data_IF_108711246431
#
_entry.id   IF_108711246431
#
_cell.length_a   1.000
_cell.length_b   1.000
_cell.length_c   1.000
_cell.angle_alpha   90.00
_cell.angle_beta   90.00
_cell.angle_gamma   90.00
#
_symmetry.space_group_name_H-M   'P 1'
#
loop_
_entity.id
_entity.type
_entity.pdbx_description
1 polymer ?
#
# COMPACT_ATOMS: atom_id res chain seq x y z
N UNK A 1 4.39 -22.11 -1.40
CA UNK A 1 3.05 -22.14 -2.06
C UNK A 1 2.14 -21.64 -2.92
N UNK A 2 2.82 -20.13 -3.39
CA UNK A 2 2.38 -19.90 -4.71
C UNK A 2 2.31 -20.77 -5.74
N UNK A 3 3.92 -21.54 -6.38
CA UNK A 3 3.69 -22.60 -6.91
C UNK A 3 3.15 -23.77 -7.22
N UNK A 4 2.86 -24.25 -5.55
CA UNK A 4 1.67 -25.29 -5.09
C UNK A 4 -0.16 -24.53 -5.97
N UNK A 5 -0.16 -23.54 -5.48
CA UNK A 5 -1.73 -23.04 -6.31
C UNK A 5 -1.41 -23.26 -8.39
N UNK A 6 -0.48 -22.57 -8.43
CA UNK A 6 -0.33 -22.43 -9.67
C UNK A 6 -0.35 -24.11 -10.75
N UNK A 7 0.19 -24.91 -10.26
CA UNK A 7 -0.36 -26.11 -10.46
C UNK A 7 -1.87 -26.93 -10.61
N UNK A 8 -2.67 -26.27 -9.76
CA UNK A 8 -3.76 -26.13 -9.97
C UNK A 8 -4.67 -25.68 -10.45
N UNK A 9 -3.89 -24.57 -11.01
CA UNK A 9 -5.45 -23.11 -12.47
C UNK A 9 -3.64 -23.11 -13.10
N UNK A 10 -4.94 -22.79 -14.57
CA UNK A 10 -4.27 -22.11 -15.04
C UNK A 10 -3.50 -20.39 -15.13
N UNK A 11 -4.25 -19.83 -14.15
CA UNK A 11 -4.15 -18.51 -13.73
C UNK A 11 -2.96 -18.30 -13.10
N UNK A 12 -1.93 -16.97 -13.24
CA UNK A 12 -0.90 -16.78 -12.47
C UNK A 12 -1.30 -15.75 -11.88
N UNK A 13 -0.49 -15.88 -10.67
CA UNK A 13 -0.35 -15.16 -9.09
C UNK A 13 0.98 -14.41 -8.72
N UNK A 14 0.47 -13.31 -8.77
CA UNK A 14 1.62 -12.48 -8.13
C UNK A 14 1.96 -12.08 -7.00
N UNK A 15 2.08 -11.92 -6.11
CA UNK A 15 2.02 -11.29 -4.69
C UNK A 15 3.36 -9.94 -4.28
N UNK A 16 2.64 -8.93 -4.59
CA UNK A 16 3.88 -7.78 -3.68
C UNK A 16 2.86 -7.11 -2.65
N UNK A 17 4.15 -6.87 -1.66
CA UNK A 17 4.66 -6.25 -0.56
C UNK A 17 5.50 -5.01 -0.58
N UNK A 18 4.71 -3.80 -0.35
CA UNK A 18 5.19 -2.48 -0.48
C UNK A 18 5.33 -2.22 1.07
N UNK A 19 6.43 -1.56 1.38
CA UNK A 19 6.79 -1.10 2.97
C UNK A 19 5.93 0.23 3.00
N UNK A 20 5.93 0.70 1.75
CA UNK A 20 4.85 2.23 1.85
C UNK A 20 4.77 2.31 0.63
N UNK A 21 3.54 3.05 -0.31
CA UNK A 21 2.88 3.20 -1.45
C UNK A 21 3.74 5.08 -2.11
N UNK A 22 4.20 5.63 -1.09
CA UNK A 22 4.67 6.86 -1.66
C UNK A 22 5.90 7.52 -0.63
N UNK A 23 6.71 8.15 -0.77
CA UNK A 23 7.39 8.91 0.32
C UNK A 23 7.17 9.37 0.61
N UNK A 24 5.47 10.52 0.74
CA UNK A 24 5.31 11.69 1.21
C UNK A 24 5.89 12.41 2.14
N UNK A 25 6.85 12.63 1.95
CA UNK A 25 7.89 13.88 1.98
C UNK A 25 7.46 15.26 1.93
N UNK A 26 6.45 15.83 0.92
CA UNK A 26 5.92 17.27 0.87
C UNK A 26 4.83 17.07 2.01
N UNK A 27 4.37 16.12 2.40
CA UNK A 27 2.85 16.29 3.46
C UNK A 27 3.70 16.85 4.89
N UNK A 28 4.56 16.49 5.34
CA UNK A 28 5.14 16.50 6.74
C UNK A 28 6.51 17.91 6.68
N UNK A 29 7.23 18.34 5.66
CA UNK A 29 7.58 19.37 4.88
C UNK A 29 6.59 20.36 4.87
N UNK A 30 5.49 20.06 4.42
CA UNK A 30 4.45 21.48 3.99
C UNK A 30 4.02 21.90 5.67
N UNK A 31 3.71 20.79 6.91
CA UNK A 31 2.79 20.99 7.80
C UNK A 31 4.44 21.80 8.52
N UNK A 32 5.66 21.38 8.76
CA UNK A 32 6.63 21.86 9.21
C UNK A 32 6.80 23.01 8.74
N UNK A 33 6.96 23.81 7.78
CA UNK A 33 6.79 25.00 7.07
C UNK A 33 5.65 25.69 7.48
N UNK A 34 4.61 25.64 7.45
CA UNK A 34 3.46 25.84 7.84
C UNK A 34 3.80 26.27 9.60
N UNK A 35 3.76 25.45 10.47
CA UNK A 35 3.78 25.83 11.54
C UNK A 35 5.14 26.46 11.93
N UNK A 36 6.51 26.22 10.97
CA UNK A 36 7.14 27.25 11.19
C UNK A 36 7.41 28.99 11.78
N UNK A 37 6.68 28.85 10.23
CA UNK A 37 5.95 30.36 9.91
C UNK A 37 4.57 31.05 10.85
N UNK A 38 4.09 29.75 11.15
CA UNK A 38 3.12 30.59 12.12
C UNK A 38 3.05 30.65 13.47
N UNK A 39 3.74 29.72 13.97
CA UNK A 39 4.18 29.88 15.46
C UNK A 39 4.84 31.22 15.85
N UNK A 40 6.01 31.13 15.76
CA UNK A 40 7.02 32.25 15.29
C UNK A 40 6.29 33.90 15.72
N UNK A 41 5.50 33.77 14.07
CA UNK A 41 4.82 35.07 13.62
C UNK A 41 3.88 35.60 14.82
N UNK A 42 2.85 34.53 14.97
CA UNK A 42 2.32 34.81 16.29
C UNK A 42 2.83 35.58 17.57
N UNK A 43 4.49 35.26 17.74
CA UNK A 43 5.04 35.83 19.09
C UNK A 43 4.50 37.39 18.35
N UNK A 44 5.19 37.81 17.28
CA UNK A 44 4.70 39.23 17.05
C UNK A 44 3.68 40.33 17.64
N UNK A 45 2.78 39.50 17.71
CA UNK A 45 1.22 40.02 18.36
C UNK A 45 1.39 40.05 19.76
N UNK A 46 2.04 39.58 20.69
CA UNK A 46 2.41 38.99 21.80
C UNK A 46 3.21 40.41 22.30
N UNK A 47 3.37 41.15 23.84
CA UNK A 47 4.55 42.21 24.38
C UNK A 47 5.29 41.13 24.24
N UNK A 48 6.63 40.98 23.96
CA UNK A 48 8.22 40.09 23.37
C UNK A 48 8.87 41.15 23.78
N UNK A 49 10.06 40.52 24.11
CA UNK A 49 11.27 40.73 24.48
C UNK A 49 12.09 40.49 23.31
N UNK A 50 12.20 40.08 22.76
CA UNK A 50 13.31 39.32 21.73
C UNK A 50 12.70 39.97 19.99
N UNK A 51 14.49 40.17 20.00
CA UNK A 51 14.52 40.58 18.61
C UNK A 51 14.60 39.67 17.24
N UNK A 52 14.27 40.76 16.35
CA UNK A 52 13.92 39.74 14.91
C UNK A 52 14.61 38.56 14.45
N UNK A 53 16.31 38.71 15.03
CA UNK A 53 17.46 38.02 14.53
C UNK A 53 16.71 36.66 15.72
N UNK A 54 16.10 36.68 16.69
CA UNK A 54 15.68 35.41 17.81
C UNK A 54 14.68 34.87 17.06
N UNK A 55 13.67 35.63 16.94
CA UNK A 55 12.43 35.28 15.91
C UNK A 55 12.70 34.26 14.78
N UNK A 56 13.47 34.97 13.65
CA UNK A 56 13.95 34.10 12.97
C UNK A 56 14.88 32.85 13.09
N UNK A 57 15.72 32.65 14.16
CA UNK A 57 16.20 31.63 14.49
C UNK A 57 14.75 30.51 14.80
N UNK A 58 14.28 31.04 15.89
CA UNK A 58 13.33 30.17 16.48
C UNK A 58 12.34 29.37 15.12
N UNK A 59 12.22 30.70 14.20
CA UNK A 59 11.49 29.88 12.85
C UNK A 59 12.03 28.71 12.16
N UNK A 60 13.06 28.63 12.10
CA UNK A 60 14.31 27.92 11.46
C UNK A 60 14.26 26.54 12.66
N UNK A 61 14.48 26.78 13.50
CA UNK A 61 14.66 25.77 14.36
C UNK A 61 13.94 24.84 14.62
N UNK A 62 12.32 25.75 14.50
CA UNK A 62 11.22 25.12 14.59
C UNK A 62 10.63 24.40 13.67
N UNK A 63 10.86 25.09 12.36
CA UNK A 63 11.12 24.06 10.99
C UNK A 63 11.57 22.48 10.94
N UNK A 64 13.01 22.89 11.18
CA UNK A 64 13.68 21.80 11.25
C UNK A 64 13.64 20.74 11.90
N UNK A 65 13.17 21.17 13.09
CA UNK A 65 12.70 20.19 14.22
C UNK A 65 11.90 19.14 13.87
N UNK A 66 10.65 19.84 13.38
CA UNK A 66 9.35 19.50 12.74
C UNK A 66 9.20 18.54 11.96
N UNK A 67 10.18 19.10 10.87
CA UNK A 67 10.56 18.64 9.41
C UNK A 67 11.28 16.82 9.61
N UNK A 68 11.90 16.99 10.53
CA UNK A 68 12.67 15.29 11.27
C UNK A 68 10.86 14.67 12.10
N UNK A 69 10.79 15.26 12.84
CA UNK A 69 9.71 14.78 13.71
C UNK A 69 8.17 14.05 12.88
N UNK A 70 7.76 14.70 11.81
CA UNK A 70 6.83 14.51 11.51
C UNK A 70 7.31 13.35 10.39
N UNK A 71 8.63 13.15 9.89
CA UNK A 71 8.90 12.35 9.41
C UNK A 71 8.83 10.57 9.83
N UNK A 72 8.33 10.64 11.13
CA UNK A 72 8.09 9.63 11.71
C UNK A 72 6.71 8.55 10.88
N UNK A 73 7.06 7.31 10.40
CA UNK A 73 5.86 6.92 10.19
C UNK A 73 4.52 6.36 10.83
N UNK A 74 4.16 6.94 12.23
CA UNK A 74 3.85 6.82 13.29
C UNK A 74 2.76 7.86 12.74
N UNK A 75 3.90 9.39 12.30
CA UNK A 75 2.93 10.46 12.61
C UNK A 75 2.21 11.14 11.20
N UNK A 76 3.34 9.97 10.27
CA UNK A 76 2.74 10.20 9.30
C UNK A 76 1.56 9.76 8.71
N UNK A 77 1.05 8.77 9.44
CA UNK A 77 -0.03 8.21 8.96
C UNK A 77 -1.21 8.52 9.78
N UNK A 78 -1.28 9.42 10.82
CA UNK A 78 -2.03 10.52 11.82
C UNK A 78 -1.80 11.90 10.54
N UNK A 79 -1.02 11.91 9.90
CA UNK A 79 -1.25 13.57 8.92
C UNK A 79 -2.33 13.22 7.82
N UNK A 80 -1.28 12.03 7.23
CA UNK A 80 -2.12 11.85 6.09
C UNK A 80 -3.93 11.15 5.88
N UNK A 81 -4.47 11.77 5.29
CA UNK A 81 -5.84 11.57 5.22
C UNK A 81 -6.21 10.01 4.75
N UNK A 82 -6.72 8.91 5.49
CA UNK A 82 -6.69 7.63 4.89
C UNK A 82 -7.21 7.81 3.38
N UNK A 83 -8.06 8.61 3.11
CA UNK A 83 -8.30 8.50 1.34
C UNK A 83 -7.64 8.61 0.23
N UNK A 84 -6.34 9.64 0.72
CA UNK A 84 -4.80 10.02 0.09
C UNK A 84 -4.19 8.37 0.21
N UNK A 85 -3.70 7.94 1.34
CA UNK A 85 -3.19 7.17 1.50
C UNK A 85 -3.49 5.84 0.28
N UNK A 86 -5.17 5.32 0.74
CA UNK A 86 -5.81 4.49 0.11
C UNK A 86 -5.40 4.54 -1.21
N UNK A 87 -5.52 5.96 -2.37
CA UNK A 87 -5.20 5.97 -3.18
C UNK A 87 -4.36 6.23 -4.12
N UNK A 88 -3.07 6.17 -2.90
CA UNK A 88 -1.52 6.19 -3.49
C UNK A 88 -1.63 4.58 -4.00
N UNK A 89 -1.65 3.73 -2.89
CA UNK A 89 -1.40 2.47 -2.50
C UNK A 89 -2.22 1.67 -3.58
N UNK A 90 -3.37 2.22 -4.33
CA UNK A 90 -4.64 1.31 -5.22
C UNK A 90 -3.48 1.92 -6.50
N UNK A 91 -3.05 3.08 -6.51
CA UNK A 91 -2.41 3.25 -8.11
C UNK A 91 -1.21 2.82 -7.86
N UNK A 92 -0.22 2.35 -6.77
CA UNK A 92 1.05 1.27 -7.01
C UNK A 92 0.42 0.38 -7.13
N UNK A 93 -0.66 -0.46 -6.90
CA UNK A 93 -0.72 -1.91 -7.09
C UNK A 93 -0.81 -1.74 -8.79
N UNK A 94 -2.40 -0.82 -8.92
CA UNK A 94 -2.21 -0.99 -10.47
C UNK A 94 -0.71 -0.64 -11.15
N UNK A 95 0.03 0.30 -11.09
CA UNK A 95 1.23 0.30 -11.39
C UNK A 95 2.03 -0.80 -11.59
N UNK A 96 2.22 -1.74 -10.26
CA UNK A 96 2.83 -2.97 -9.74
C UNK A 96 2.09 -3.94 -10.95
N UNK A 97 0.64 -4.03 -11.41
CA UNK A 97 -0.02 -5.25 -12.14
C UNK A 97 0.61 -5.13 -13.26
N UNK A 98 0.78 -3.88 -13.52
CA UNK A 98 1.43 -3.64 -15.23
C UNK A 98 3.28 -4.28 -15.28
N UNK A 99 3.73 -3.92 -14.48
CA UNK A 99 4.95 -3.91 -14.26
C UNK A 99 5.74 -5.20 -14.02
N UNK A 100 4.31 -6.37 -13.60
CA UNK A 100 4.94 -7.91 -13.28
C UNK A 100 3.76 -8.62 -14.82
N UNK A 101 3.77 -7.80 -15.60
CA UNK A 101 2.54 -7.95 -16.94
C UNK A 101 1.88 -8.96 -16.84
N UNK A 102 1.27 -9.00 -15.44
CA UNK A 102 -0.16 -9.70 -15.31
C UNK A 102 -1.31 -9.50 -16.23
N UNK A 103 -1.47 -8.45 -17.54
CA UNK A 103 -2.43 -8.06 -18.32
C UNK A 103 -1.41 -8.51 -19.70
N UNK A 104 -0.61 -9.30 -19.83
CA UNK A 104 -0.05 -9.89 -21.08
C UNK A 104 -0.04 -11.70 -20.96
N UNK A 105 -0.72 -11.93 -19.86
CA UNK A 105 -1.23 -13.52 -19.44
C UNK A 105 -1.89 -14.19 -20.80
N UNK A 106 -1.98 -15.35 -20.99
CA UNK A 106 -2.58 -16.01 -21.91
C UNK A 106 -4.06 -16.07 -20.88
N UNK A 107 -5.09 -15.77 -22.00
CA UNK A 107 -6.49 -15.44 -21.57
C UNK A 107 -6.91 -14.88 -20.47
N UNK A 108 -5.81 -13.41 -20.44
CA UNK A 108 -5.98 -12.58 -19.43
C UNK A 108 -5.98 -13.06 -17.75
N UNK A 109 -5.60 -14.18 -17.42
CA UNK A 109 -5.75 -15.24 -15.77
C UNK A 109 -4.74 -14.85 -15.30
N UNK A 110 -4.16 -13.45 -14.95
CA UNK A 110 -3.19 -13.00 -14.00
C UNK A 110 -3.52 -11.90 -12.95
N UNK A 111 -3.30 -12.40 -11.93
CA UNK A 111 -3.97 -11.76 -10.26
C UNK A 111 -2.91 -11.32 -9.44
N UNK A 112 -3.20 -9.93 -9.17
CA UNK A 112 -2.35 -9.38 -8.56
C UNK A 112 -2.86 -9.74 -6.78
N UNK A 113 -1.84 -10.06 -5.74
CA UNK A 113 -2.23 -9.68 -4.49
C UNK A 113 -1.43 -8.89 -3.75
N UNK A 114 -1.96 -6.85 -3.62
CA UNK A 114 -1.08 -6.37 -3.36
C UNK A 114 -1.52 -5.89 -1.74
N UNK A 115 -0.29 -5.85 -1.21
CA UNK A 115 -0.36 -5.78 0.32
C UNK A 115 0.63 -4.28 0.53
N UNK A 116 -0.04 -2.88 1.14
CA UNK A 116 1.06 -2.20 1.55
C UNK A 116 1.31 -1.66 3.24
N UNK A 117 2.24 -1.83 3.52
CA UNK A 117 2.08 -1.61 5.04
C UNK A 117 1.76 -0.25 5.95
N UNK A 118 2.22 0.34 5.15
CA UNK A 118 2.25 1.83 5.98
C UNK A 118 1.02 2.44 5.91
N UNK A 119 0.64 2.17 4.45
CA UNK A 119 -1.15 2.72 4.16
C UNK A 119 -2.14 1.68 5.39
N UNK A 120 -1.87 0.57 5.59
CA UNK A 120 -2.53 -0.53 5.82
C UNK A 120 -4.00 -1.21 4.89
N UNK A 121 -3.30 -1.09 3.61
CA UNK A 121 -4.18 -1.19 2.00
C UNK A 121 -3.68 -2.43 1.86
N UNK A 122 -5.07 -3.58 1.17
CA UNK A 122 -4.55 -4.36 0.69
C UNK A 122 -5.65 -4.40 -0.86
N UNK A 123 -5.38 -5.06 -1.64
CA UNK A 123 -6.22 -5.05 -2.70
C UNK A 123 -5.68 -6.34 -3.68
N UNK A 124 -6.62 -7.07 -4.29
CA UNK A 124 -6.91 -8.09 -5.45
C UNK A 124 -7.17 -7.55 -6.88
N UNK A 125 -5.88 -7.26 -7.56
CA UNK A 125 -6.64 -7.09 -8.61
C UNK A 125 -6.43 -8.21 -9.90
N UNK A 126 -7.40 -8.47 -10.82
CA UNK A 126 -7.52 -9.59 -11.30
C UNK A 126 -8.03 -8.91 -12.67
N UNK A 127 -7.24 -9.53 -13.74
CA UNK A 127 -7.37 -9.48 -14.90
C UNK A 127 -8.67 -9.58 -15.73
N UNK A 128 -8.71 -9.16 -17.04
CA UNK A 128 -10.36 -9.63 -17.47
C UNK A 128 -10.73 -11.03 -17.83
N UNK A 129 -9.74 -11.63 -17.83
CA UNK A 129 -10.23 -13.31 -18.03
C UNK A 129 -10.93 -13.58 -16.56
N UNK A 130 -10.48 -13.15 -15.72
CA UNK A 130 -10.47 -13.27 -14.34
C UNK A 130 -11.62 -12.88 -13.81
N UNK A 131 -11.92 -11.58 -14.18
CA UNK A 131 -13.01 -10.71 -13.76
C UNK A 131 -14.39 -10.85 -14.31
N UNK A 132 -14.70 -11.43 -15.36
CA UNK A 132 -15.48 -12.09 -15.95
C UNK A 132 -15.68 -13.13 -15.23
N UNK A 133 -15.53 -14.18 -14.44
CA UNK A 133 -15.57 -16.05 -14.05
C UNK A 133 -15.80 -15.40 -12.53
N UNK A 134 -15.09 -14.32 -12.13
CA UNK A 134 -14.86 -14.08 -10.40
C UNK A 134 -15.51 -12.95 -9.84
N UNK A 135 -16.69 -13.01 -9.51
CA UNK A 135 -17.11 -11.04 -8.98
C UNK A 135 -16.09 -10.79 -8.30
N UNK A 136 -16.54 -9.21 -8.11
CA UNK A 136 -15.08 -8.08 -7.03
C UNK A 136 -15.94 -8.53 -5.73
N UNK A 137 -17.20 -9.10 -5.46
CA UNK A 137 -17.68 -9.11 -4.11
C UNK A 137 -17.00 -10.39 -3.73
N UNK A 138 -16.19 -11.41 -4.21
CA UNK A 138 -15.10 -12.84 -3.95
C UNK A 138 -14.00 -12.08 -3.14
N UNK A 139 -13.29 -11.19 -3.97
CA UNK A 139 -12.27 -11.03 -3.52
C UNK A 139 -12.29 -9.70 -2.38
N UNK A 140 -13.37 -8.65 -2.12
CA UNK A 140 -13.65 -8.68 -1.61
C UNK A 140 -13.75 -8.76 -0.19
N UNK A 141 -14.53 -9.88 0.14
CA UNK A 141 -14.56 -11.07 1.42
C UNK A 141 -13.26 -11.53 1.71
N UNK A 142 -12.08 -11.78 0.95
CA UNK A 142 -10.83 -12.49 1.14
C UNK A 142 -10.35 -11.13 1.71
N UNK A 143 -10.32 -10.28 0.41
CA UNK A 143 -9.37 -9.22 1.53
C UNK A 143 -9.79 -8.78 2.95
N UNK A 144 -11.57 -8.65 2.95
CA UNK A 144 -11.73 -8.34 4.65
C UNK A 144 -11.12 -9.63 5.64
N UNK A 145 -11.07 -10.66 5.11
CA UNK A 145 -10.88 -11.94 6.42
C UNK A 145 -8.90 -11.51 6.19
N UNK A 146 -7.86 -11.29 5.29
CA UNK A 146 -7.05 -10.88 5.42
C UNK A 146 -6.79 -9.99 6.47
N UNK A 147 -7.66 -9.01 6.23
CA UNK A 147 -7.19 -7.40 7.32
C UNK A 147 -7.74 -7.79 8.85
N UNK A 148 -8.29 -8.61 8.76
CA UNK A 148 -8.97 -8.96 10.26
C UNK A 148 -8.05 -9.93 10.74
N UNK A 149 -7.13 -10.80 10.49
CA UNK A 149 -6.50 -11.67 10.65
C UNK A 149 -5.30 -10.57 10.93
N UNK A 150 -4.55 -10.01 10.15
CA UNK A 150 -3.82 -8.88 10.40
C UNK A 150 -3.97 -7.53 11.35
N UNK A 151 -5.07 -6.71 11.81
CA UNK A 151 -5.52 -6.69 12.93
C UNK A 151 -5.79 -7.42 14.11
N UNK A 152 -5.45 -8.59 14.17
CA UNK A 152 -4.98 -9.70 15.27
C UNK A 152 -3.75 -9.76 15.69
N UNK A 153 -3.05 -9.20 15.25
CA UNK A 153 -1.55 -9.82 14.06
C UNK A 153 -1.44 -10.91 13.77
N UNK A 154 -1.91 -11.71 13.17
CA UNK A 154 -1.62 -12.83 13.19
C UNK A 154 -1.56 -12.65 11.23
N UNK A 155 -0.43 -12.18 11.00
CA UNK A 155 0.04 -11.82 9.63
C UNK A 155 0.18 -12.45 8.78
N UNK A 156 0.99 -13.99 9.45
CA UNK A 156 1.22 -14.75 8.90
C UNK A 156 0.71 -15.95 8.30
N UNK A 157 -0.58 -15.94 9.05
CA UNK A 157 -1.74 -16.98 9.15
C UNK A 157 -3.01 -16.07 8.25
N UNK A 158 -2.50 -14.65 8.08
CA UNK A 158 -3.36 -14.08 6.97
C UNK A 158 -3.34 -14.18 5.62
N UNK A 159 -1.79 -13.99 5.39
CA UNK A 159 -1.02 -14.26 4.47
C UNK A 159 -1.50 -15.36 3.75
N UNK A 160 -1.60 -16.78 4.14
CA UNK A 160 -1.77 -18.24 3.95
C UNK A 160 -3.29 -18.46 3.54
N UNK A 161 -4.42 -17.58 4.51
CA UNK A 161 -5.20 -18.10 4.22
C UNK A 161 -5.51 -17.29 2.80
N UNK A 162 -5.17 -16.01 2.71
CA UNK A 162 -5.79 -15.06 2.01
C UNK A 162 -5.32 -16.11 0.38
N UNK A 163 -3.78 -16.56 0.43
CA UNK A 163 -2.85 -17.38 -0.72
C UNK A 163 -3.84 -18.57 -1.05
N UNK A 164 -4.40 -19.41 -0.22
CA UNK A 164 -5.18 -20.42 -0.42
C UNK A 164 -6.87 -20.32 -0.79
N UNK A 165 -7.36 -19.27 -0.28
CA UNK A 165 -8.66 -18.89 -0.85
C UNK A 165 -8.58 -18.52 -2.06
N UNK A 166 -7.89 -17.62 -2.77
CA UNK A 166 -7.40 -17.14 -3.91
C UNK A 166 -6.93 -18.15 -4.93
N UNK A 167 -6.53 -19.22 -4.22
CA UNK A 167 -6.15 -20.22 -4.92
C UNK A 167 -6.75 -20.99 -4.79
N UNK A 168 -7.88 -21.77 -4.20
CA UNK A 168 -9.12 -22.30 -4.40
C UNK A 168 -9.93 -21.88 -5.30
N UNK A 169 -10.51 -20.06 -5.33
CA UNK A 169 -11.32 -19.71 -6.43
C UNK A 169 -11.00 -19.71 -7.57
N UNK A 170 -9.83 -19.77 -8.14
CA UNK A 170 -8.79 -19.84 -9.42
C UNK A 170 -8.66 -21.60 -10.00
N UNK A 171 -8.54 -22.63 -8.58
CA UNK A 171 -8.75 -23.51 -9.49
C UNK A 171 -9.93 -24.19 -9.95
N UNK A 172 -11.03 -23.40 -8.65
CA UNK A 172 -12.61 -23.69 -9.03
C UNK A 172 -13.09 -23.42 -10.47
N UNK A 173 -12.61 -22.63 -11.36
CA UNK A 173 -13.06 -21.67 -12.10
C UNK A 173 -11.88 -21.56 -13.69
N UNK A 174 -11.05 -21.48 -13.19
CA UNK A 174 -9.72 -22.06 -14.02
C UNK A 174 -8.87 -23.29 -14.21
N UNK A 175 -9.46 -24.44 -13.76
CA UNK A 175 -8.61 -25.65 -13.36
C UNK A 175 -7.45 -25.53 -14.36
N UNK A 176 -6.55 -26.12 -14.26
CA UNK A 176 -5.10 -26.27 -15.07
C UNK A 176 -5.07 -27.34 -16.48
N UNK A 177 -5.17 -27.12 -17.27
CA UNK A 177 -5.04 -27.71 -18.62
C UNK A 177 -4.33 -27.66 -19.41
N UNK A 178 -3.12 -26.81 -19.62
CA UNK A 178 -1.78 -27.04 -19.69
C UNK A 178 -0.36 -26.51 -18.79
N UNK A 179 0.38 -27.20 -18.19
CA UNK A 179 1.65 -26.85 -17.19
C UNK A 179 2.29 -25.75 -18.11
N UNK A 180 2.04 -24.49 -17.59
CA UNK A 180 2.18 -22.68 -17.79
C UNK A 180 3.04 -22.54 -16.73
N UNK A 181 3.80 -21.90 -16.91
CA UNK A 181 4.69 -20.74 -15.76
C UNK A 181 5.29 -19.38 -16.33
N UNK A 182 4.05 -18.54 -16.90
CA UNK A 182 4.66 -17.76 -17.89
C UNK A 182 5.15 -16.41 -16.88
N UNK A 183 5.27 -16.02 -15.64
CA UNK A 183 5.40 -15.80 -14.78
C UNK A 183 6.09 -16.11 -13.65
N UNK A 184 7.76 -15.51 -12.97
CA UNK A 184 7.83 -15.41 -11.86
C UNK A 184 7.43 -15.65 -10.58
N UNK A 185 7.43 -16.86 -9.80
CA UNK A 185 6.22 -17.37 -9.10
C UNK A 185 7.39 -16.97 -7.75
N UNK A 186 7.64 -15.30 -7.56
CA UNK A 186 8.10 -14.74 -6.05
C UNK A 186 7.44 -13.68 -5.44
N UNK A 187 7.45 -13.37 -4.32
CA UNK A 187 7.19 -12.52 -3.62
C UNK A 187 7.83 -11.26 -4.02
N UNK A 188 7.13 -10.33 -4.60
CA UNK A 188 7.80 -9.10 -4.87
C UNK A 188 8.19 -8.19 -3.75
N UNK A 189 8.78 -7.10 -3.09
CA UNK A 189 9.53 -6.72 -1.74
C UNK A 189 9.39 -5.36 -2.83
N UNK A 190 8.55 -4.08 -2.30
CA UNK A 190 9.49 -3.09 -2.70
C UNK A 190 9.28 -1.44 -1.78
#
# INVERSE_FOLDING_TARGET
>A
QITEIEKATDAEIVTVLAKQADDYYYIPTLWAAMAGVIAPSALLLLPHWLVLSEILLIQVSLFGVLALLLRSPVLLRRLIPKRVRHWRASNLARRQFLENNLHHTEGGLGVLIFVSELERYVEILADRGVAEQIPNETWALIVQRFTQKVGQGEVYDGFDQCLQAVGAELAAKFPITTAKNELPNHLVLI
#
